data_IF_281205273702
#
_entry.id   IF_281205273702
#
_cell.length_a   1.000
_cell.length_b   1.000
_cell.length_c   1.000
_cell.angle_alpha   90.00
_cell.angle_beta   90.00
_cell.angle_gamma   90.00
#
_symmetry.space_group_name_H-M   'P 1'
#
loop_
_entity.id
_entity.type
_entity.pdbx_description
1 polymer ?
#
# COMPACT_ATOMS: atom_id res chain seq x y z
N UNK A 1 -9.34 -19.87 -4.88
CA UNK A 1 -9.59 -18.31 -4.33
C UNK A 1 -10.27 -17.44 -5.03
N UNK A 2 -10.67 -17.14 -5.16
CA UNK A 2 -11.34 -15.39 -6.11
C UNK A 2 -10.30 -14.93 -5.49
N UNK A 3 -9.47 -14.02 -6.04
CA UNK A 3 -8.60 -12.21 -5.20
C UNK A 3 -10.11 -11.47 -5.57
N UNK A 4 -10.35 -11.75 -4.04
CA UNK A 4 -11.94 -10.47 -3.81
C UNK A 4 -11.05 -8.79 -4.33
N UNK A 5 -9.91 -8.57 -4.30
CA UNK A 5 -9.73 -7.28 -4.77
C UNK A 5 -8.19 -7.44 -5.79
N UNK A 6 -8.29 -6.90 -6.67
CA UNK A 6 -6.62 -6.43 -7.51
C UNK A 6 -5.93 -6.20 -6.81
N UNK A 7 -4.97 -7.37 -6.01
CA UNK A 7 -3.72 -6.58 -5.11
C UNK A 7 -2.67 -5.32 -6.21
N UNK A 8 -2.82 -5.99 -7.34
CA UNK A 8 -1.45 -4.65 -8.25
C UNK A 8 -2.24 -3.40 -7.91
N UNK A 9 -3.42 -3.49 -8.91
CA UNK A 9 -4.61 -2.17 -8.44
C UNK A 9 -4.55 -1.51 -7.30
N UNK A 10 -4.74 -2.28 -6.02
CA UNK A 10 -4.80 -1.44 -5.15
C UNK A 10 -3.28 -1.18 -4.58
N UNK A 11 -2.15 -1.93 -4.33
CA UNK A 11 -0.61 -1.37 -4.49
C UNK A 11 -0.44 0.21 -5.09
N UNK A 12 -0.79 -0.28 -6.21
CA UNK A 12 -0.64 0.76 -7.21
C UNK A 12 -1.47 2.52 -6.54
N UNK A 13 -2.70 1.81 -5.99
CA UNK A 13 -3.34 3.12 -5.19
C UNK A 13 -2.71 3.23 -4.28
N UNK A 14 -2.14 2.54 -3.79
CA UNK A 14 -1.22 3.28 -2.34
C UNK A 14 0.10 3.80 -2.63
N UNK A 15 0.65 3.38 -3.89
CA UNK A 15 1.89 3.96 -4.09
C UNK A 15 1.50 5.78 -4.88
N UNK A 16 0.69 5.84 -5.38
CA UNK A 16 -0.18 6.86 -5.90
C UNK A 16 -0.17 7.79 -4.52
N UNK A 17 -1.14 6.97 -3.45
CA UNK A 17 -1.19 7.69 -2.30
C UNK A 17 -0.03 8.11 -1.84
N UNK A 18 0.91 7.63 -1.48
CA UNK A 18 2.23 7.89 -0.78
C UNK A 18 3.19 8.87 -1.67
N UNK A 19 3.28 8.83 -3.03
CA UNK A 19 4.16 9.62 -3.94
C UNK A 19 3.67 10.85 -3.55
N UNK A 20 1.97 10.92 -2.94
CA UNK A 20 0.96 12.51 -3.36
C UNK A 20 1.65 12.88 -2.11
N UNK A 21 1.69 12.23 -1.10
CA UNK A 21 1.93 12.59 0.27
C UNK A 21 3.36 12.86 0.51
N UNK A 22 4.36 12.53 0.20
CA UNK A 22 5.76 12.31 0.47
C UNK A 22 6.59 12.99 -1.02
N UNK A 23 5.84 13.54 -1.56
CA UNK A 23 6.34 14.34 -2.74
C UNK A 23 6.98 13.37 -3.33
N UNK A 24 6.80 12.59 -3.89
CA UNK A 24 7.62 11.29 -4.81
C UNK A 24 7.24 11.23 -6.13
N UNK A 25 7.52 10.86 -6.76
CA UNK A 25 7.59 10.18 -8.27
C UNK A 25 6.80 8.89 -7.64
N UNK A 26 5.67 8.34 -8.75
CA UNK A 26 5.01 6.90 -8.76
C UNK A 26 5.74 5.64 -8.44
N UNK A 27 6.83 5.55 -9.32
CA UNK A 27 8.49 5.06 -9.24
C UNK A 27 8.86 4.93 -7.68
N UNK A 28 9.28 5.96 -7.30
CA UNK A 28 9.70 6.09 -5.94
C UNK A 28 9.17 5.45 -4.62
N UNK A 29 7.55 6.20 -4.73
CA UNK A 29 6.96 5.03 -3.93
C UNK A 29 6.69 3.82 -4.05
N UNK A 30 6.97 3.18 -4.77
CA UNK A 30 6.50 2.00 -5.39
C UNK A 30 7.79 1.07 -4.87
N UNK A 31 9.27 1.83 -4.92
CA UNK A 31 10.18 1.09 -4.35
C UNK A 31 10.10 1.44 -2.73
N UNK A 32 9.38 2.04 -2.16
CA UNK A 32 8.65 2.45 -1.15
C UNK A 32 7.92 0.96 -0.34
N UNK A 33 6.83 0.66 -1.15
CA UNK A 33 6.13 -0.67 -0.93
C UNK A 33 6.89 -1.95 -0.97
N UNK A 34 7.60 -2.00 -1.90
CA UNK A 34 7.98 -3.26 -2.63
C UNK A 34 9.79 -3.85 -1.86
N UNK A 35 10.04 -2.70 -0.32
CA UNK A 35 10.79 -2.80 0.43
C UNK A 35 10.30 -2.49 1.74
N UNK A 36 9.51 -2.47 1.99
CA UNK A 36 8.85 -2.50 2.92
C UNK A 36 8.34 -3.77 3.79
N UNK A 37 8.24 -4.50 4.96
CA UNK A 37 8.42 -5.44 5.40
C UNK A 37 6.40 -5.52 6.06
N UNK A 38 5.51 -4.33 6.18
CA UNK A 38 4.40 -4.17 6.21
C UNK A 38 3.63 -4.52 4.35
N UNK A 39 4.50 -4.81 3.70
CA UNK A 39 3.66 -5.28 2.16
C UNK A 39 3.16 -6.62 2.85
N UNK A 40 3.75 -7.71 3.36
CA UNK A 40 2.76 -8.65 3.63
C UNK A 40 1.37 -8.69 4.25
N UNK A 41 1.62 -7.84 5.23
CA UNK A 41 0.30 -7.59 6.38
C UNK A 41 -0.90 -6.82 5.41
N UNK A 42 -0.23 -6.15 4.11
CA UNK A 42 -1.28 -4.96 3.50
C UNK A 42 -1.71 -6.32 2.37
N UNK A 43 -1.00 -7.20 1.81
CA UNK A 43 -1.50 -8.09 0.82
C UNK A 43 -2.84 -8.88 1.77
N UNK A 44 -2.36 -9.39 2.91
CA UNK A 44 -3.45 -10.12 3.53
C UNK A 44 -4.51 -9.54 4.05
N UNK A 45 -4.82 -8.13 3.98
CA UNK A 45 -5.72 -7.45 4.56
C UNK A 45 -6.91 -7.28 3.06
N UNK A 46 -5.68 -6.78 2.23
CA UNK A 46 -6.27 -7.03 0.42
C UNK A 46 -6.80 -8.19 0.45
N UNK A 47 -6.32 -9.44 0.89
CA UNK A 47 -7.14 -11.14 0.41
C UNK A 47 -8.24 -11.66 1.22
N UNK A 48 -8.59 -10.65 2.54
CA UNK A 48 -9.09 -11.14 3.48
C UNK A 48 -10.69 -10.42 3.69
N UNK A 49 -10.36 -8.79 3.21
CA UNK A 49 -11.50 -7.98 3.60
C UNK A 49 -12.54 -7.08 2.55
N UNK A 50 -13.33 -7.42 2.77
CA UNK A 50 -14.52 -7.25 2.04
C UNK A 50 -14.57 -5.45 1.45
N UNK A 51 -13.98 -4.92 2.16
CA UNK A 51 -13.53 -3.75 1.41
C UNK A 51 -12.29 -2.75 2.09
N UNK A 52 -11.56 -2.53 1.09
CA UNK A 52 -10.51 -1.43 0.85
C UNK A 52 -10.48 -0.19 1.15
N UNK A 53 -9.70 0.28 2.52
CA UNK A 53 -9.50 1.55 2.77
C UNK A 53 -8.09 2.43 2.06
N UNK A 54 -7.83 2.76 1.53
CA UNK A 54 -6.25 3.18 0.71
C UNK A 54 -5.69 3.88 1.91
N UNK A 55 -5.82 4.81 2.33
CA UNK A 55 -5.42 5.79 3.12
C UNK A 55 -4.88 5.40 4.18
N UNK A 56 -5.50 4.44 4.73
CA UNK A 56 -5.57 3.78 5.90
C UNK A 56 -4.13 2.91 5.40
N UNK A 57 -4.17 1.99 4.48
CA UNK A 57 -3.27 0.76 4.21
C UNK A 57 -1.76 1.46 3.73
N UNK A 58 -2.04 3.05 2.88
CA UNK A 58 -0.99 3.80 3.08
C UNK A 58 -0.41 4.01 4.04
N UNK A 59 -0.90 4.70 5.16
CA UNK A 59 -0.55 5.12 6.42
C UNK A 59 0.30 4.34 7.18
N UNK A 60 0.30 2.82 7.30
CA UNK A 60 0.93 1.55 7.42
C UNK A 60 2.69 1.95 7.07
N UNK A 61 2.49 2.21 5.56
CA UNK A 61 4.35 2.43 4.88
C UNK A 61 4.60 3.64 5.74
N UNK A 62 3.86 4.51 5.55
CA UNK A 62 4.40 5.89 6.83
C UNK A 62 4.38 5.80 7.97
N UNK A 63 3.62 4.79 8.18
CA UNK A 63 4.34 4.42 10.04
C UNK A 63 5.28 4.36 10.39
N UNK A 64 6.31 3.37 9.42
CA UNK A 64 7.61 2.80 10.10
C UNK A 64 8.34 4.20 9.75
N UNK A 65 9.05 4.94 9.15
CA UNK A 65 10.11 6.56 8.85
C UNK A 65 9.69 7.17 10.00
N UNK A 66 8.87 7.37 10.49
CA UNK A 66 8.62 8.97 11.66
C UNK A 66 8.71 8.71 12.99
N UNK A 67 9.43 7.15 13.52
CA UNK A 67 9.71 7.25 15.09
C UNK A 67 10.78 6.98 15.41
#
# INVERSE_FOLDING_TARGET
MENKHNYEYVLGQIACYIAKECNLTPSEAVGVIMNDDCTEAVIEEIQTSDKIDIEALASHYLTEELC
#
